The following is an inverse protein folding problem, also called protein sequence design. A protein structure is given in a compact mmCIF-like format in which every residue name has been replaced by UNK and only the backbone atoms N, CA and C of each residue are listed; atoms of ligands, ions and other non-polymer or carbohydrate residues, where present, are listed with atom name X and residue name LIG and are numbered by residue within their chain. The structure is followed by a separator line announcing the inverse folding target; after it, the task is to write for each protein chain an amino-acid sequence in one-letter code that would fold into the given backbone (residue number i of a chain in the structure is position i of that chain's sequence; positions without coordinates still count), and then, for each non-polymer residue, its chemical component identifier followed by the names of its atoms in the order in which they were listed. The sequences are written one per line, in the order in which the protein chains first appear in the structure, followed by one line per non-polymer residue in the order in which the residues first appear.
data_IF_045528377817
#
_entry.id   IF_045528377817
#
_cell.length_a   1.000
_cell.length_b   1.000
_cell.length_c   1.000
_cell.angle_alpha   90.00
_cell.angle_beta   90.00
_cell.angle_gamma   90.00
#
_symmetry.space_group_name_H-M   'P 1'
#
loop_
_entity.id
_entity.type
_entity.pdbx_description
1 polymer ?
#
# COMPACT_ATOMS: atom_id res chain seq x y z
N UNK A 1 7.33 -11.37 11.37
CA UNK A 1 7.71 -9.80 11.51
C UNK A 1 6.43 -9.80 12.05
N UNK A 2 6.25 -8.76 13.08
CA UNK A 2 5.18 -7.74 13.17
C UNK A 2 5.26 -6.31 12.83
N UNK A 3 5.27 -5.52 11.28
CA UNK A 3 5.44 -4.61 10.73
C UNK A 3 4.35 -3.40 11.06
N UNK A 4 3.63 -3.68 12.06
CA UNK A 4 3.01 -2.95 12.78
C UNK A 4 3.67 -1.51 13.44
N UNK A 5 4.60 -1.67 13.43
CA UNK A 5 5.52 -0.50 14.06
C UNK A 5 5.37 1.08 13.10
N UNK A 6 4.38 1.71 13.44
CA UNK A 6 4.57 3.68 13.22
C UNK A 6 5.28 4.16 12.30
N UNK A 7 5.23 3.72 11.39
CA UNK A 7 5.27 4.81 10.17
C UNK A 7 4.77 6.12 9.71
N UNK A 8 3.23 6.03 10.57
CA UNK A 8 2.85 7.40 9.97
C UNK A 8 2.33 8.05 11.71
N UNK A 9 3.06 7.97 12.83
CA UNK A 9 2.89 8.36 14.36
C UNK A 9 4.15 9.12 13.79
N UNK A 10 3.82 10.64 14.15
CA UNK A 10 4.94 11.80 14.68
C UNK A 10 4.91 13.18 14.36
N UNK A 11 5.51 13.92 14.44
CA UNK A 11 5.27 15.33 14.61
C UNK A 11 5.52 15.83 12.72
N UNK A 12 5.14 17.13 12.33
CA UNK A 12 4.85 17.31 10.79
C UNK A 12 6.26 16.70 10.18
N UNK A 13 5.83 15.44 9.15
CA UNK A 13 6.95 15.53 8.09
C UNK A 13 7.98 16.29 7.31
N UNK A 14 8.98 16.39 7.45
CA UNK A 14 9.39 17.14 5.98
C UNK A 14 9.83 15.73 5.14
N UNK A 15 10.31 16.14 3.79
CA UNK A 15 10.66 15.90 2.59
C UNK A 15 11.17 14.61 2.68
N UNK A 16 13.03 14.60 3.75
CA UNK A 16 13.45 13.98 3.61
C UNK A 16 13.04 12.77 4.33
N UNK A 17 12.52 13.15 6.00
CA UNK A 17 11.81 12.16 6.75
C UNK A 17 10.90 11.44 6.27
N UNK A 18 10.10 11.70 5.05
CA UNK A 18 8.95 11.43 4.64
C UNK A 18 9.97 10.46 3.29
N UNK A 19 10.71 10.80 2.57
CA UNK A 19 11.08 10.02 1.85
C UNK A 19 12.15 8.88 2.41
N UNK A 20 12.75 8.70 3.62
CA UNK A 20 13.06 7.65 4.17
C UNK A 20 12.05 6.66 4.80
N UNK A 21 10.84 7.15 5.17
CA UNK A 21 9.62 6.23 5.56
C UNK A 21 9.23 5.46 4.51
N UNK A 22 8.78 6.48 3.48
CA UNK A 22 8.57 5.62 2.36
C UNK A 22 9.21 4.49 1.37
N UNK A 23 10.75 5.25 1.72
CA UNK A 23 11.62 3.86 1.53
C UNK A 23 11.63 2.73 2.11
N UNK A 24 11.33 2.60 3.85
CA UNK A 24 11.36 1.29 4.81
C UNK A 24 10.03 0.50 3.46
N UNK A 25 8.60 1.54 3.87
CA UNK A 25 7.55 1.00 3.58
C UNK A 25 7.06 0.23 1.91
N UNK A 26 8.22 0.50 1.19
CA UNK A 26 8.31 0.08 -0.50
C UNK A 26 9.00 -1.17 -0.14
N UNK A 27 10.43 -0.81 0.56
CA UNK A 27 11.12 -2.04 1.22
C UNK A 27 10.35 -3.38 2.11
N UNK A 28 9.39 -3.14 2.68
CA UNK A 28 8.63 -3.97 3.29
C UNK A 28 7.31 -4.85 2.38
N UNK A 29 7.03 -3.33 1.44
CA UNK A 29 5.82 -4.42 0.37
C UNK A 29 7.10 -5.24 -0.76
N UNK A 30 8.01 -4.89 -1.04
CA UNK A 30 9.07 -5.94 -2.25
C UNK A 30 9.16 -7.05 -1.67
N UNK A 31 9.58 -7.30 0.47
CA UNK A 31 9.84 -8.40 0.73
C UNK A 31 8.55 -9.16 0.66
N UNK A 32 7.01 -8.12 0.63
CA UNK A 32 6.17 -9.02 0.41
C UNK A 32 5.86 -9.94 -1.00
N UNK A 33 6.08 -9.16 -1.97
CA UNK A 33 6.17 -9.58 -2.97
C UNK A 33 7.15 -10.58 -3.84
N UNK A 34 8.39 -10.71 -3.22
CA UNK A 34 9.22 -11.68 -3.24
C UNK A 34 9.19 -13.05 -2.14
N UNK A 35 8.28 -12.70 -1.20
CA UNK A 35 8.11 -14.11 -0.24
C UNK A 35 6.92 -14.83 -1.20
N UNK A 36 5.78 -13.65 -1.98
CA UNK A 36 5.00 -14.65 -2.75
C UNK A 36 5.73 -15.05 -4.11
N UNK A 37 6.69 -14.94 -4.55
CA UNK A 37 7.05 -15.32 -5.68
C UNK A 37 8.00 -16.57 -5.16
N UNK A 38 8.91 -16.61 -4.14
CA UNK A 38 9.43 -17.58 -3.44
C UNK A 38 8.64 -18.87 -3.26
N UNK A 39 7.63 -18.75 -2.46
CA UNK A 39 6.41 -19.52 -1.54
C UNK A 39 5.77 -20.27 -3.22
N UNK A 40 5.40 -19.39 -4.31
CA UNK A 40 5.07 -19.99 -5.79
C UNK A 40 5.96 -21.24 -5.62
N UNK A 41 7.78 -21.06 -6.02
CA UNK A 41 8.06 -22.08 -6.70
C UNK A 41 8.51 -22.76 -5.95
N UNK A 42 8.43 -23.02 -4.58
CA UNK A 42 9.24 -24.05 -3.60
C UNK A 42 8.08 -24.60 -2.59
N UNK A 43 6.92 -24.16 -2.77
CA UNK A 43 5.76 -24.88 -1.63
C UNK A 43 4.63 -24.92 -2.10
N UNK A 44 4.68 -26.57 -2.23
CA UNK A 44 3.31 -27.04 -2.46
C UNK A 44 2.34 -27.41 -1.83
N UNK A 45 2.32 -26.23 -0.59
CA UNK A 45 1.45 -26.06 0.09
C UNK A 45 1.14 -24.44 0.70
N UNK A 46 0.21 -24.12 0.83
CA UNK A 46 -0.41 -22.93 0.98
C UNK A 46 0.15 -21.46 1.66
N UNK A 47 1.34 -20.66 0.93
CA UNK A 47 1.76 -19.62 1.82
C UNK A 47 1.44 -19.38 2.67
N UNK A 48 2.11 -19.21 3.94
CA UNK A 48 1.61 -19.03 5.16
C UNK A 48 1.85 -17.20 5.18
N UNK A 49 1.43 -16.13 4.65
CA UNK A 49 1.34 -14.98 3.95
C UNK A 49 1.56 -13.67 5.78
N UNK A 50 1.41 -14.53 6.85
CA UNK A 50 1.47 -14.14 8.14
C UNK A 50 2.29 -13.06 8.39
N UNK A 51 2.27 -11.52 8.31
CA UNK A 51 2.82 -10.82 8.71
C UNK A 51 2.37 -9.20 8.15
N UNK A 52 2.23 -9.38 6.72
CA UNK A 52 2.13 -8.40 6.00
C UNK A 52 0.78 -7.41 5.82
N UNK A 53 -0.35 -7.84 6.44
CA UNK A 53 -1.34 -7.56 6.57
C UNK A 53 -1.94 -6.21 6.97
N UNK A 54 -1.02 -5.83 8.11
CA UNK A 54 -1.06 -4.43 8.24
C UNK A 54 -0.35 -3.34 7.60
N UNK A 55 0.47 -3.94 6.75
CA UNK A 55 1.37 -3.05 6.22
C UNK A 55 0.41 -2.00 5.02
N UNK A 56 1.17 -0.53 5.40
CA UNK A 56 0.27 0.08 4.64
C UNK A 56 0.95 -0.08 3.32
N UNK A 57 0.12 0.06 1.87
CA UNK A 57 0.81 0.65 0.77
C UNK A 57 1.66 1.44 0.14
N UNK A 58 2.33 1.88 -0.62
CA UNK A 58 3.28 2.43 -0.61
C UNK A 58 2.41 4.07 -1.52
N UNK A 59 3.48 4.72 -1.33
CA UNK A 59 2.40 6.08 -1.59
C UNK A 59 2.35 5.94 -3.43
N UNK A 60 1.38 6.97 -4.36
CA UNK A 60 1.66 6.53 -5.61
C UNK A 60 2.91 7.74 -6.08
N UNK A 61 2.54 7.91 -7.47
CA UNK A 61 3.99 8.69 -8.01
C UNK A 61 3.70 9.94 -7.60
N UNK A 62 2.73 10.77 -7.30
CA UNK A 62 2.10 12.21 -6.96
C UNK A 62 3.40 12.48 -5.85
N UNK A 63 3.75 12.04 -4.72
CA UNK A 63 4.99 12.54 -3.97
C UNK A 63 6.01 12.35 -4.64
N UNK A 64 6.03 11.37 -5.21
CA UNK A 64 7.59 10.77 -5.79
C UNK A 64 8.47 11.48 -6.74
N UNK A 65 7.64 12.31 -7.58
CA UNK A 65 8.41 12.92 -8.66
C UNK A 65 9.32 14.00 -7.89
N UNK A 66 10.29 14.33 -8.86
CA UNK A 66 11.21 15.46 -8.58
C UNK A 66 10.79 17.42 -8.92
N UNK A 67 10.18 17.15 -7.82
CA UNK A 67 8.84 18.55 -7.90
C UNK A 67 9.94 19.12 -6.99
N UNK A 68 9.71 20.96 -6.75
CA UNK A 68 10.18 21.73 -5.93
C UNK A 68 9.61 21.64 -4.60
N UNK A 69 10.53 21.74 -3.27
CA UNK A 69 9.97 21.68 -1.87
C UNK A 69 8.52 22.46 -1.46
N UNK A 70 8.87 23.39 -2.03
CA UNK A 70 7.52 24.41 -1.57
C UNK A 70 5.55 23.14 -2.83
N UNK A 71 6.34 22.98 -3.42
CA UNK A 71 5.38 21.75 -4.29
C UNK A 71 4.59 20.46 -3.71
N UNK A 72 5.88 19.60 -3.35
CA UNK A 72 5.70 18.80 -2.24
C UNK A 72 4.89 19.13 -1.09
N UNK A 73 5.72 20.11 -0.55
CA UNK A 73 4.76 20.06 1.11
C UNK A 73 3.51 20.63 0.40
N UNK A 74 2.90 21.45 -0.76
CA UNK A 74 1.36 21.41 -0.80
C UNK A 74 0.78 19.87 -1.03
N UNK A 75 1.30 19.04 -1.90
CA UNK A 75 0.38 17.86 -2.25
C UNK A 75 1.18 16.86 -1.15
N UNK A 76 2.07 16.77 -0.11
CA UNK A 76 1.67 16.37 1.21
C UNK A 76 0.70 16.26 2.02
N UNK A 77 0.23 17.92 1.85
CA UNK A 77 -0.80 18.46 2.83
C UNK A 77 -2.29 18.08 2.54
N UNK A 78 -2.60 18.22 1.30
CA UNK A 78 -3.95 17.53 0.32
C UNK A 78 -3.68 15.95 0.83
N UNK A 79 -2.73 15.33 0.56
CA UNK A 79 -2.54 13.92 0.94
C UNK A 79 -2.58 13.31 2.56
N UNK A 80 -2.30 14.40 3.23
CA UNK A 80 -1.70 13.79 4.80
C UNK A 80 -2.94 12.81 5.63
N UNK A 81 -4.25 13.56 5.43
CA UNK A 81 -5.43 12.40 5.72
C UNK A 81 -5.61 11.06 5.38
N UNK A 82 -5.40 10.81 4.29
CA UNK A 82 -5.69 9.40 3.18
C UNK A 82 -3.81 8.61 3.84
N UNK A 83 -2.84 9.38 4.18
CA UNK A 83 -1.49 8.60 4.06
C UNK A 83 -1.25 8.41 5.76
N UNK A 84 -2.05 9.79 6.69
CA UNK A 84 -2.06 9.41 8.09
C UNK A 84 -3.02 8.61 8.91
N UNK A 85 -3.76 9.16 8.76
CA UNK A 85 -5.41 8.98 9.11
C UNK A 85 -6.04 7.79 9.31
N UNK A 86 -5.74 7.03 7.81
CA UNK A 86 -7.07 6.30 6.94
C UNK A 86 -6.10 5.24 5.63
N UNK A 87 -4.76 5.00 6.03
CA UNK A 87 -3.65 4.46 5.16
C UNK A 87 -4.62 2.98 5.07
N UNK A 88 -4.68 3.07 2.93
CA UNK A 88 -4.77 1.52 2.86
C UNK A 88 -3.93 0.77 3.22
N UNK A 89 -3.96 -0.27 3.53
CA UNK A 89 -2.64 -1.72 4.01
C UNK A 89 -3.19 -3.18 2.82
N UNK A 90 -2.42 -3.70 2.86
CA UNK A 90 -1.90 -4.77 2.16
C UNK A 90 -3.39 -6.03 2.24
N UNK A 91 -3.91 -5.68 3.44
CA UNK A 91 -5.15 -6.47 3.74
C UNK A 91 -6.55 -5.55 3.24
N UNK A 92 -6.49 -4.63 3.16
CA UNK A 92 -7.71 -3.81 2.49
C UNK A 92 -7.58 -4.03 0.61
N UNK A 93 -6.43 -4.30 0.24
CA UNK A 93 -5.90 -4.63 -1.27
C UNK A 93 -7.10 -6.09 -1.42
N UNK A 94 -6.20 -7.45 -0.54
CA UNK A 94 -6.60 -8.52 -0.49
C UNK A 94 -8.34 -8.73 -0.53
N UNK A 95 -8.85 -8.09 0.57
CA UNK A 95 -10.37 -7.83 0.30
C UNK A 95 -10.96 -7.31 -0.84
N UNK A 96 -10.29 -6.17 -1.45
CA UNK A 96 -11.04 -5.97 -3.02
C UNK A 96 -10.84 -6.95 -4.24
N UNK A 97 -9.56 -7.40 -3.94
CA UNK A 97 -9.24 -8.38 -5.19
C UNK A 97 -10.86 -9.75 -4.83
N UNK A 98 -10.59 -10.35 -3.35
CA UNK A 98 -11.75 -11.25 -3.08
C UNK A 98 -13.06 -10.55 -3.65
N UNK A 99 -13.53 -9.78 -3.41
CA UNK A 99 -14.99 -8.84 -3.82
C UNK A 99 -15.42 -8.80 -5.59
N UNK A 100 -14.01 -8.54 -5.91
CA UNK A 100 -13.95 -8.50 -7.68
C UNK A 100 -14.16 -10.16 -8.10
N UNK A 101 -13.73 -11.33 -7.60
CA UNK A 101 -13.85 -12.21 -7.86
C UNK A 101 -14.95 -13.17 -7.68
N UNK A 102 -15.59 -13.19 -6.40
CA UNK A 102 -16.52 -13.86 -5.81
C UNK A 102 -18.08 -13.18 -5.71
N UNK A 103 -18.29 -12.22 -6.48
CA UNK A 103 -19.73 -11.21 -7.24
C UNK A 103 -20.39 -11.08 -5.82
N UNK A 104 -20.00 -11.13 -4.91
CA UNK A 104 -20.41 -10.93 -3.36
C UNK A 104 -20.92 -9.34 -2.93
N UNK A 105 -21.89 -8.94 -3.05
CA UNK A 105 -22.40 -7.82 -2.65
C UNK A 105 -22.91 -7.99 -1.33
N UNK A 106 -21.42 -7.35 -0.42
CA UNK A 106 -21.65 -7.02 0.44
C UNK A 106 -21.53 -5.25 1.02
N UNK A 107 -22.99 -4.89 1.14
CA UNK A 107 -22.57 -3.33 1.53
C UNK A 107 -22.06 -2.52 2.13
N UNK A 108 -22.07 -0.50 1.31
CA UNK A 108 -21.75 -0.19 1.58
C UNK A 108 -20.29 0.74 1.98
N UNK A 109 -19.56 -0.54 3.01
CA UNK A 109 -18.39 0.02 3.71
C UNK A 109 -17.50 -0.54 2.38
N UNK A 110 -17.68 -1.84 1.90
CA UNK A 110 -16.91 -2.28 0.51
C UNK A 110 -17.16 -1.35 -0.66
N UNK A 111 -18.04 -0.52 -0.83
CA UNK A 111 -17.92 0.48 -2.29
C UNK A 111 -16.60 1.73 -1.79
N UNK A 112 -16.69 2.39 -0.48
CA UNK A 112 -16.08 2.77 0.28
C UNK A 112 -14.49 2.56 0.26
N UNK A 113 -14.18 0.65 0.45
CA UNK A 113 -12.66 0.50 0.26
C UNK A 113 -12.40 0.27 -1.02
N UNK A 114 -13.53 -0.04 -1.96
CA UNK A 114 -13.08 -0.30 -3.15
C UNK A 114 -12.86 1.25 -3.79
N UNK A 115 -13.79 2.29 -3.54
CA UNK A 115 -13.04 3.49 -4.14
C UNK A 115 -12.02 4.15 -4.15
N UNK A 116 -11.26 4.08 -2.81
CA UNK A 116 -10.26 4.32 -1.95
C UNK A 116 -8.95 3.36 -2.78
N UNK A 117 -9.61 1.78 -3.06
CA UNK A 117 -8.47 1.14 -3.79
C UNK A 117 -8.13 1.74 -5.06
N UNK A 118 -9.46 1.80 -5.71
CA UNK A 118 -9.34 2.67 -7.62
C UNK A 118 -8.58 4.01 -7.10
N UNK A 119 -8.91 4.81 -6.31
CA UNK A 119 -8.29 6.01 -6.42
C UNK A 119 -6.46 5.98 -6.05
N UNK A 120 -6.27 4.81 -5.68
CA UNK A 120 -4.73 4.41 -5.05
C UNK A 120 -4.44 3.52 -6.25
N UNK A 121 -4.94 3.35 -7.06
CA UNK A 121 -4.78 2.21 -8.84
C UNK A 121 -4.36 3.38 -9.51
N UNK A 122 -5.18 4.99 -9.54
CA UNK A 122 -5.05 5.61 -10.66
C UNK A 122 -3.98 6.30 -10.27
N UNK A 123 -3.16 6.70 -8.89
CA UNK A 123 -1.77 6.97 -8.96
C UNK A 123 -0.58 6.13 -8.92
N UNK A 124 -0.84 5.34 -9.09
CA UNK A 124 0.01 4.61 -9.07
C UNK A 124 1.36 4.59 -9.74
N UNK A 125 3.02 4.53 -8.88
CA UNK A 125 3.93 4.27 -10.08
C UNK A 125 3.81 2.71 -10.03
N UNK A 126 5.50 2.70 -11.23
CA UNK A 126 6.02 0.95 -11.43
C UNK A 126 6.68 0.21 -10.50
N UNK A 127 6.22 0.80 -9.18
CA UNK A 127 7.07 0.29 -7.75
C UNK A 127 4.95 -0.18 -7.69
N UNK A 128 4.18 0.59 -6.74
CA UNK A 128 2.76 0.51 -6.74
C UNK A 128 1.94 -0.58 -7.60
N UNK A 129 2.62 -0.37 -8.50
CA UNK A 129 2.13 -1.71 -9.86
C UNK A 129 2.56 -2.47 -9.36
N UNK A 130 3.75 -2.98 -9.38
CA UNK A 130 4.63 -4.18 -8.96
C UNK A 130 3.61 -4.74 -7.78
N UNK A 131 3.61 -3.86 -6.78
CA UNK A 131 2.39 -4.41 -5.23
C UNK A 131 1.09 -4.83 -5.27
N UNK A 132 0.48 -4.20 -6.56
CA UNK A 132 -0.56 -5.01 -6.74
C UNK A 132 -0.96 -6.20 -7.32
N UNK A 133 0.26 -6.42 -8.46
CA UNK A 133 0.21 -7.02 -9.42
C UNK A 133 0.56 -8.28 -8.04
N UNK A 134 1.26 -8.31 -7.24
CA UNK A 134 1.62 -9.21 -6.26
C UNK A 134 0.62 -9.72 -5.37
N UNK A 135 -0.12 -8.47 -5.35
CA UNK A 135 -1.63 -8.57 -3.95
C UNK A 135 -2.40 -9.93 -5.47
N UNK A 136 -2.80 -9.50 -6.71
CA UNK A 136 -3.19 -10.28 -7.75
C UNK A 136 -2.99 -11.35 -7.91
N UNK A 137 -1.51 -12.07 -7.25
CA UNK A 137 -0.76 -13.37 -7.83
C UNK A 137 -1.72 -14.57 -6.66
N UNK A 138 -1.94 -14.06 -5.67
CA UNK A 138 -2.59 -14.82 -4.75
C UNK A 138 -3.60 -15.56 -4.60
#
# INVERSE_FOLDING_TARGET
MDYTSNFINGASLDRREWALRESVRRNVCLNFGFELLVDADFSGGKAATCGYDKVAVPTGRYLWEPVSNIEWSARYKKMEAAIRKKPLSIQDLRRVRRATGNGTETEVEEGEMTSRVSEWCDGLDEFGMLVWMAVMME
#
